data_IF_242308452414
#
_entry.id   IF_242308452414
#
_cell.length_a   1.000
_cell.length_b   1.000
_cell.length_c   1.000
_cell.angle_alpha   90.00
_cell.angle_beta   90.00
_cell.angle_gamma   90.00
#
_symmetry.space_group_name_H-M   'P 1'
#
loop_
_entity.id
_entity.type
_entity.pdbx_description
1 polymer ?
#
# COMPACT_ATOMS: atom_id res chain seq x y z
N UNK A 1 18.13 -43.76 -2.34
CA UNK A 1 18.73 -42.31 -2.82
C UNK A 1 18.46 -41.68 -1.79
N UNK A 2 19.57 -41.10 -1.52
CA UNK A 2 19.50 -39.64 -0.57
C UNK A 2 19.07 -38.82 -0.59
N UNK A 3 18.12 -38.01 0.17
CA UNK A 3 17.62 -36.63 -0.58
C UNK A 3 18.53 -35.42 -0.18
N UNK A 4 18.03 -34.88 -1.66
CA UNK A 4 19.50 -33.66 -1.93
C UNK A 4 18.80 -32.58 -1.14
N UNK A 5 19.55 -32.27 0.08
CA UNK A 5 19.46 -31.33 0.43
C UNK A 5 18.94 -29.94 -0.05
N UNK A 6 17.58 -29.53 0.48
CA UNK A 6 17.24 -28.40 -0.51
C UNK A 6 18.78 -27.31 -0.05
N UNK A 7 19.29 -26.30 -0.87
CA UNK A 7 20.13 -25.52 -0.33
C UNK A 7 19.10 -24.34 -0.68
N UNK A 8 19.39 -23.63 0.53
CA UNK A 8 19.11 -22.54 1.45
C UNK A 8 20.01 -21.32 0.76
N UNK A 9 19.20 -20.61 0.04
CA UNK A 9 19.97 -19.12 -0.20
C UNK A 9 19.87 -18.47 0.54
N UNK A 10 20.79 -17.90 1.41
CA UNK A 10 20.53 -16.85 2.44
C UNK A 10 19.80 -15.60 2.04
N UNK A 11 18.91 -14.96 2.24
CA UNK A 11 19.12 -13.77 2.50
C UNK A 11 20.20 -12.39 2.80
N UNK A 12 21.30 -12.36 1.75
CA UNK A 12 22.48 -11.72 1.74
C UNK A 12 22.00 -10.28 1.73
N UNK A 13 22.59 -9.56 2.72
CA UNK A 13 22.18 -8.12 2.64
C UNK A 13 23.33 -7.89 1.89
N UNK A 14 23.20 -7.29 0.44
CA UNK A 14 23.44 -6.62 -0.29
C UNK A 14 24.37 -5.22 0.59
N UNK A 15 25.12 -5.48 0.99
CA UNK A 15 26.16 -4.29 2.28
C UNK A 15 26.52 -3.03 1.08
N UNK A 16 26.09 -2.25 -0.21
CA UNK A 16 26.28 -1.13 -0.51
C UNK A 16 26.31 -0.41 0.49
N UNK A 17 27.02 0.69 1.13
CA UNK A 17 27.73 1.44 1.79
C UNK A 17 26.84 2.66 1.25
N UNK A 18 26.60 3.62 2.68
CA UNK A 18 25.42 4.58 2.12
C UNK A 18 25.78 5.47 0.78
N UNK A 19 24.76 4.92 -0.48
CA UNK A 19 24.82 5.55 -1.56
C UNK A 19 24.21 6.85 -1.41
N UNK A 20 25.14 7.45 -2.03
CA UNK A 20 24.20 9.19 -2.63
C UNK A 20 22.92 9.25 -3.37
N UNK A 21 22.01 9.81 -3.23
CA UNK A 21 20.68 9.84 -4.05
C UNK A 21 21.46 10.24 -5.59
N UNK A 22 21.25 9.23 -6.19
CA UNK A 22 21.30 9.73 -8.15
C UNK A 22 20.99 10.80 -8.22
N UNK A 23 19.14 11.41 -8.36
CA UNK A 23 18.49 12.45 -8.57
C UNK A 23 18.07 12.36 -7.32
N UNK A 24 18.09 14.11 -6.71
CA UNK A 24 17.33 14.99 -6.26
C UNK A 24 16.20 15.99 -6.97
N UNK A 25 15.39 16.12 -6.71
CA UNK A 25 14.29 17.24 -6.81
C UNK A 25 13.50 17.90 -5.38
N UNK A 26 13.71 19.13 -5.33
CA UNK A 26 13.16 19.93 -4.03
C UNK A 26 11.87 20.06 -4.60
N UNK A 27 10.69 20.00 -3.50
CA UNK A 27 9.16 20.19 -3.49
C UNK A 27 9.20 21.37 -2.15
N UNK A 28 9.72 21.40 -1.90
CA UNK A 28 10.15 22.86 -0.63
C UNK A 28 8.87 23.36 -0.82
N UNK A 29 9.18 24.36 -2.08
CA UNK A 29 7.98 25.22 -2.74
C UNK A 29 6.13 24.51 -2.05
N UNK A 30 6.22 23.53 -2.02
CA UNK A 30 4.97 23.10 -1.43
C UNK A 30 4.39 22.93 -0.53
N UNK A 31 5.62 22.83 0.75
CA UNK A 31 5.56 22.25 2.14
C UNK A 31 5.59 20.78 2.51
N UNK A 32 5.65 20.10 3.20
CA UNK A 32 6.24 18.72 3.79
C UNK A 32 5.18 17.58 2.94
N UNK A 33 5.99 16.74 2.43
CA UNK A 33 5.51 15.61 2.10
C UNK A 33 4.93 15.24 3.37
N UNK A 34 4.05 14.52 2.81
CA UNK A 34 3.55 13.48 3.48
C UNK A 34 2.96 12.12 3.48
N UNK A 35 2.69 11.76 2.25
CA UNK A 35 2.18 10.80 1.50
C UNK A 35 3.08 10.57 0.08
N UNK A 36 3.44 9.21 -0.57
CA UNK A 36 4.21 9.52 -1.71
C UNK A 36 3.22 8.11 -2.18
N UNK A 37 2.81 8.48 -2.87
CA UNK A 37 1.81 6.84 -3.90
C UNK A 37 2.77 6.76 -5.08
N UNK A 38 3.07 5.87 -6.40
CA UNK A 38 3.82 5.11 -6.89
C UNK A 38 2.48 4.50 -7.27
N UNK A 39 2.55 4.62 -8.99
CA UNK A 39 0.59 4.18 -9.21
C UNK A 39 1.38 2.80 -9.39
N UNK A 40 0.40 1.83 -9.32
CA UNK A 40 0.74 0.16 -8.77
C UNK A 40 -0.01 -0.13 -10.06
N UNK A 41 -0.41 -0.11 -11.58
CA UNK A 41 -0.73 -0.03 -12.80
C UNK A 41 0.25 -0.35 -13.13
N UNK A 42 0.44 -1.16 -14.03
CA UNK A 42 1.22 -1.35 -15.37
C UNK A 42 0.94 0.34 -16.71
N UNK A 43 -0.34 -0.07 -16.90
CA UNK A 43 -0.51 1.12 -17.71
C UNK A 43 -0.57 2.67 -17.44
N UNK A 44 -0.44 3.07 -16.41
CA UNK A 44 0.19 4.63 -15.66
C UNK A 44 1.12 3.94 -14.84
N UNK A 45 2.43 3.34 -14.87
CA UNK A 45 3.65 3.05 -14.40
C UNK A 45 4.55 3.97 -14.02
N UNK A 46 4.66 5.34 -14.85
CA UNK A 46 5.52 6.47 -14.98
C UNK A 46 4.06 7.94 -13.88
N UNK A 47 3.40 7.72 -13.44
CA UNK A 47 2.30 8.66 -12.43
C UNK A 47 2.42 8.32 -10.80
N UNK A 48 2.63 9.37 -10.68
CA UNK A 48 2.79 9.49 -8.65
C UNK A 48 1.78 10.49 -8.74
N UNK A 49 1.85 10.30 -7.30
CA UNK A 49 0.27 11.23 -6.43
C UNK A 49 1.81 11.72 -5.02
N UNK A 50 1.87 12.82 -4.84
CA UNK A 50 2.77 13.66 -4.12
C UNK A 50 1.60 14.64 -3.45
N UNK A 51 1.30 13.97 -1.70
CA UNK A 51 0.17 14.48 -1.04
C UNK A 51 0.98 15.24 0.29
N UNK A 52 0.69 16.54 0.44
CA UNK A 52 0.99 17.69 1.05
C UNK A 52 0.07 17.96 1.87
N UNK A 53 0.10 19.01 2.67
CA UNK A 53 -0.63 19.33 3.92
C UNK A 53 -1.59 19.83 3.32
N UNK A 54 -2.17 20.55 1.98
CA UNK A 54 -3.50 21.49 1.53
C UNK A 54 -3.88 20.79 0.07
N UNK A 55 -2.88 20.06 -0.47
CA UNK A 55 -2.92 19.67 -1.31
C UNK A 55 -2.25 18.19 -2.35
N UNK A 56 -3.06 17.35 -3.23
CA UNK A 56 -2.06 16.51 -3.60
C UNK A 56 -1.69 16.45 -5.54
N UNK A 57 -0.32 16.71 -5.96
CA UNK A 57 0.01 16.80 -7.15
C UNK A 57 0.31 15.54 -7.86
N UNK A 58 -0.59 15.37 -8.96
CA UNK A 58 -0.41 14.40 -10.02
C UNK A 58 1.13 14.47 -10.60
N UNK A 59 2.12 13.87 -10.91
CA UNK A 59 3.02 13.89 -11.42
C UNK A 59 3.32 12.78 -12.51
N UNK A 60 4.27 13.01 -13.38
CA UNK A 60 4.65 12.12 -14.26
C UNK A 60 5.78 12.00 -14.40
N UNK A 61 6.49 10.95 -14.32
CA UNK A 61 8.14 10.68 -14.58
C UNK A 61 8.41 10.71 -15.85
N UNK A 62 9.39 10.95 -16.22
CA UNK A 62 10.05 10.86 -17.70
C UNK A 62 11.27 10.34 -17.79
N UNK A 63 11.56 8.93 -18.59
CA UNK A 63 12.71 8.83 -18.17
C UNK A 63 13.53 9.12 -19.65
N UNK A 64 14.60 9.64 -19.75
CA UNK A 64 14.92 9.84 -21.22
C UNK A 64 16.27 10.08 -20.65
N UNK A 65 17.28 10.92 -21.12
CA UNK A 65 18.89 11.16 -20.62
C UNK A 65 18.93 11.66 -19.28
N UNK A 66 18.02 12.18 -18.39
CA UNK A 66 17.65 12.70 -16.66
C UNK A 66 16.21 12.25 -16.80
N UNK A 67 15.86 11.95 -15.41
CA UNK A 67 14.72 11.57 -14.78
C UNK A 67 13.75 13.10 -14.32
N UNK A 68 13.54 13.34 -15.61
CA UNK A 68 12.82 14.62 -15.37
C UNK A 68 10.85 14.53 -14.74
N UNK A 69 10.74 15.32 -13.95
CA UNK A 69 9.43 14.77 -12.93
C UNK A 69 8.38 16.41 -13.61
N UNK A 70 7.29 15.68 -14.22
CA UNK A 70 6.62 17.16 -14.51
C UNK A 70 4.79 16.99 -13.87
N UNK A 71 4.73 18.16 -13.32
CA UNK A 71 3.69 18.37 -13.02
C UNK A 71 2.50 17.86 -14.13
N UNK A 72 1.52 17.70 -13.41
CA UNK A 72 0.17 17.20 -14.32
C UNK A 72 -1.13 18.29 -14.18
N UNK A 73 -1.63 17.69 -12.78
CA UNK A 73 -2.60 18.53 -11.95
C UNK A 73 -2.58 18.73 -10.38
N UNK A 74 -3.00 19.85 -9.82
CA UNK A 74 -3.24 19.92 -8.61
C UNK A 74 -4.30 19.96 -8.14
N UNK A 75 -5.04 19.12 -7.34
CA UNK A 75 -5.67 18.77 -6.22
C UNK A 75 -5.98 19.64 -5.08
N UNK A 76 -6.91 20.39 -4.68
CA UNK A 76 -7.20 21.28 -3.59
C UNK A 76 -7.17 20.02 -2.59
N UNK A 77 -6.91 19.75 -1.42
CA UNK A 77 -6.92 18.80 -0.70
C UNK A 77 -7.03 19.85 1.19
N UNK A 78 -8.22 19.65 1.63
CA UNK A 78 -8.32 20.77 2.79
C UNK A 78 -7.51 20.47 3.95
N UNK A 79 -7.20 19.14 4.24
CA UNK A 79 -6.57 18.47 5.36
C UNK A 79 -4.88 17.89 4.97
N UNK A 80 -4.39 17.33 5.73
CA UNK A 80 -3.04 16.62 6.12
C UNK A 80 -3.89 14.96 5.26
N UNK A 81 -3.10 14.33 4.22
CA UNK A 81 -3.26 13.77 3.52
C UNK A 81 -2.69 12.10 4.23
N UNK A 82 -3.52 10.90 5.03
CA UNK A 82 -3.03 9.83 5.53
C UNK A 82 -2.65 9.11 4.70
N UNK A 83 -3.89 8.72 3.93
CA UNK A 83 -3.20 7.54 3.43
C UNK A 83 -3.60 7.52 1.25
N UNK A 84 -3.41 7.37 0.47
CA UNK A 84 -4.23 7.48 -0.81
C UNK A 84 -3.83 6.12 -1.68
N UNK A 85 -4.85 6.11 -2.73
CA UNK A 85 -5.28 5.26 -3.20
C UNK A 85 -5.52 5.65 -4.89
N UNK A 86 -4.60 4.88 -5.55
CA UNK A 86 -5.26 5.40 -7.41
C UNK A 86 -6.25 4.06 -7.52
N UNK A 87 -7.22 4.65 -8.71
CA UNK A 87 -7.98 3.75 -8.66
C UNK A 87 -7.60 3.08 -10.14
N UNK A 88 -7.78 1.72 -10.39
CA UNK A 88 -7.73 1.23 -11.98
C UNK A 88 -8.54 1.77 -12.58
N UNK A 89 -9.34 2.17 -13.02
CA UNK A 89 -10.09 3.01 -13.87
C UNK A 89 -9.20 4.31 -14.82
N UNK A 90 -8.02 5.01 -13.80
CA UNK A 90 -7.46 5.79 -14.08
C UNK A 90 -6.38 5.53 -15.47
N UNK A 91 -6.76 6.15 -16.63
CA UNK A 91 -6.23 6.05 -18.18
C UNK A 91 -5.50 7.30 -18.38
N UNK A 92 -4.68 7.33 -18.89
CA UNK A 92 -4.49 8.43 -20.16
C UNK A 92 -4.12 8.08 -21.50
N UNK A 93 -4.68 6.33 -21.70
CA UNK A 93 -4.36 6.14 -23.19
C UNK A 93 -5.85 6.05 -23.97
N UNK A 94 -6.98 6.13 -23.04
CA UNK A 94 -8.78 6.58 -23.22
C UNK A 94 -8.61 7.56 -23.28
N UNK A 95 -9.60 8.41 -24.65
CA UNK A 95 -9.91 9.72 -24.63
C UNK A 95 -11.40 9.43 -23.82
N UNK A 96 -12.22 10.17 -23.51
CA UNK A 96 -11.07 11.14 -22.79
C UNK A 96 -10.24 10.61 -21.04
N UNK A 97 -9.66 11.33 -21.17
CA UNK A 97 -8.67 10.82 -19.85
C UNK A 97 -9.24 10.82 -18.35
N UNK A 98 -8.62 9.98 -17.78
CA UNK A 98 -9.55 9.83 -16.30
C UNK A 98 -8.61 9.59 -15.42
N UNK A 99 -8.54 10.35 -14.34
CA UNK A 99 -7.56 10.42 -13.28
C UNK A 99 -8.60 9.83 -12.18
N UNK A 100 -8.56 9.16 -11.36
CA UNK A 100 -9.45 8.91 -10.07
C UNK A 100 -8.28 7.71 -8.84
N UNK A 101 -8.61 9.07 -8.06
CA UNK A 101 -7.61 8.70 -7.04
C UNK A 101 -8.92 9.13 -5.65
N UNK A 102 -8.47 8.04 -4.28
CA UNK A 102 -8.69 8.38 -3.47
C UNK A 102 -7.84 8.65 -2.23
N UNK A 103 -7.92 9.83 -1.11
CA UNK A 103 -7.68 10.13 -0.09
C UNK A 103 -7.71 9.84 1.03
N UNK A 104 -7.22 9.70 1.95
CA UNK A 104 -7.66 9.57 3.57
C UNK A 104 -6.94 10.88 4.23
N UNK A 105 -7.78 11.32 4.72
CA UNK A 105 -7.09 12.78 5.54
C UNK A 105 -7.27 12.41 7.14
N UNK A 106 -6.96 13.54 7.92
CA UNK A 106 -6.91 13.89 9.34
C UNK A 106 -7.55 14.34 9.86
N UNK A 107 -9.09 15.04 9.18
CA UNK A 107 -10.40 15.04 9.32
C UNK A 107 -11.45 14.20 9.19
N UNK A 108 -10.91 13.14 9.23
CA UNK A 108 -11.78 11.83 8.96
C UNK A 108 -12.36 11.41 8.27
N UNK A 109 -12.32 12.24 7.05
CA UNK A 109 -13.07 11.87 5.81
C UNK A 109 -12.58 11.12 5.13
N UNK A 110 -12.76 9.83 3.91
CA UNK A 110 -11.89 9.82 2.57
C UNK A 110 -12.50 10.59 1.44
N UNK A 111 -11.87 11.22 0.51
CA UNK A 111 -12.08 12.03 -0.06
C UNK A 111 -11.47 11.22 -1.79
N UNK A 112 -12.78 11.14 -2.49
CA UNK A 112 -12.15 10.82 -3.85
C UNK A 112 -12.26 11.90 -5.09
N UNK A 113 -11.10 11.55 -5.34
CA UNK A 113 -10.90 12.46 -6.56
C UNK A 113 -11.33 12.10 -8.14
N UNK A 114 -12.13 12.93 -8.95
CA UNK A 114 -11.77 12.37 -10.32
C UNK A 114 -11.57 13.76 -11.46
N UNK A 115 -11.02 13.51 -12.06
CA UNK A 115 -10.11 14.81 -13.17
C UNK A 115 -10.47 14.19 -14.47
N UNK A 116 -10.88 14.81 -15.56
CA UNK A 116 -10.80 14.69 -17.20
C UNK A 116 -9.63 15.25 -17.33
N UNK A 117 -8.74 15.87 -16.91
CA UNK A 117 -7.49 16.63 -17.50
C UNK A 117 -7.68 17.81 -18.00
N UNK A 118 -9.36 18.33 -18.29
CA UNK A 118 -9.79 19.39 -18.68
C UNK A 118 -10.14 20.42 -17.85
N UNK A 119 -10.12 20.51 -16.82
CA UNK A 119 -10.48 21.42 -15.58
C UNK A 119 -11.95 20.99 -15.12
N UNK A 120 -12.35 19.86 -15.53
CA UNK A 120 -13.44 18.72 -14.61
C UNK A 120 -12.90 18.06 -13.84
N UNK A 121 -12.55 18.59 -12.66
CA UNK A 121 -12.48 18.22 -11.05
C UNK A 121 -13.33 18.29 -10.27
N UNK A 122 -13.87 16.87 -9.73
CA UNK A 122 -14.90 16.23 -8.55
C UNK A 122 -14.24 16.14 -7.78
N UNK A 123 -14.55 16.10 -6.20
CA UNK A 123 -14.53 15.66 -5.06
C UNK A 123 -15.57 15.20 -4.58
N UNK A 124 -15.70 14.13 -4.49
CA UNK A 124 -16.91 13.16 -3.80
C UNK A 124 -16.25 13.06 -1.87
N UNK A 125 -17.12 13.36 -1.33
CA UNK A 125 -16.87 13.09 0.40
C UNK A 125 -17.45 11.90 0.64
N UNK A 126 -16.85 11.13 0.96
CA UNK A 126 -17.66 10.23 2.21
C UNK A 126 -17.01 10.03 3.57
N UNK A 127 -18.42 10.67 4.14
CA UNK A 127 -18.13 10.39 5.66
C UNK A 127 -18.60 9.47 6.55
N UNK A 128 -18.39 9.11 7.57
CA UNK A 128 -18.52 7.73 8.24
C UNK A 128 -17.38 7.36 9.59
N UNK A 129 -16.32 7.51 9.12
CA UNK A 129 -14.98 7.40 10.17
C UNK A 129 -15.44 8.51 11.55
N UNK A 130 -14.90 8.31 12.86
CA UNK A 130 -14.60 9.11 13.37
C UNK A 130 -13.36 9.19 14.11
N UNK A 131 -12.50 9.06 13.10
CA UNK A 131 -11.56 9.04 13.52
C UNK A 131 -9.74 8.98 12.58
N UNK A 132 -8.77 9.20 12.75
CA UNK A 132 -7.91 9.10 11.63
C UNK A 132 -8.02 7.76 10.71
N UNK A 133 -8.09 8.22 9.53
CA UNK A 133 -7.84 7.14 8.00
C UNK A 133 -6.22 6.83 8.28
N UNK A 134 -6.19 5.22 8.04
CA UNK A 134 -4.68 4.98 8.11
C UNK A 134 -4.67 4.10 7.04
N UNK A 135 -5.85 3.84 6.24
CA UNK A 135 -5.50 2.87 4.93
C UNK A 135 -6.71 3.64 4.14
N UNK A 136 -6.28 3.41 2.36
CA UNK A 136 -7.77 3.90 1.75
C UNK A 136 -6.76 2.59 0.69
N UNK A 137 -8.13 2.14 -0.34
CA UNK A 137 -7.23 0.84 -1.48
C UNK A 137 -8.72 1.14 -2.18
N UNK A 138 -8.29 0.76 -3.49
CA UNK A 138 -9.06 0.63 -4.57
C UNK A 138 -8.51 -1.20 -4.03
N UNK A 139 -10.15 -2.06 -4.72
CA UNK A 139 -9.99 -3.15 -5.45
C UNK A 139 -9.61 -3.09 -6.86
N UNK A 140 -9.08 -4.78 -7.42
CA UNK A 140 -8.82 -4.51 -8.79
C UNK A 140 -9.36 -4.45 -9.91
N UNK A 141 -10.94 -4.74 -9.38
CA UNK A 141 -11.73 -4.52 -10.53
C UNK A 141 -12.69 -3.08 -10.72
N UNK A 142 -12.04 -2.42 -9.02
CA UNK A 142 -12.79 -1.41 -9.11
C UNK A 142 -14.02 -1.17 -8.69
N UNK A 143 -14.44 -2.14 -7.98
CA UNK A 143 -16.07 -2.67 -7.49
C UNK A 143 -16.04 -1.89 -6.09
N UNK A 144 -15.03 -2.09 -5.54
CA UNK A 144 -14.95 -1.67 -3.84
C UNK A 144 -13.51 -0.68 -3.80
N UNK A 145 -14.31 0.44 -2.73
CA UNK A 145 -13.14 0.91 -2.21
C UNK A 145 -13.31 0.45 -0.82
N UNK A 146 -11.87 0.37 -0.10
CA UNK A 146 -11.78 0.21 1.52
C UNK A 146 -11.30 0.99 1.68
N UNK A 147 -11.93 1.79 3.09
CA UNK A 147 -11.00 2.85 4.14
C UNK A 147 -11.04 1.74 5.25
N UNK A 148 -9.57 2.38 6.17
CA UNK A 148 -9.48 1.59 7.57
C UNK A 148 -9.18 3.40 8.76
N UNK A 149 -9.28 3.04 9.84
CA UNK A 149 -9.57 3.96 10.79
C UNK A 149 -8.83 3.46 11.74
N UNK A 150 -7.96 4.24 13.12
CA UNK A 150 -8.32 4.56 14.25
C UNK A 150 -9.45 4.25 14.78
N UNK A 151 -10.72 4.62 14.78
CA UNK A 151 -12.08 4.12 15.01
C UNK A 151 -12.71 2.44 15.31
N UNK A 152 -11.30 1.41 14.71
CA UNK A 152 -11.34 0.23 15.00
C UNK A 152 -12.33 -0.10 14.18
N UNK A 153 -13.00 0.55 12.78
CA UNK A 153 -13.29 0.07 11.64
C UNK A 153 -12.78 0.26 10.33
N UNK A 154 -13.10 -0.88 9.44
CA UNK A 154 -12.67 -0.92 7.99
C UNK A 154 -14.31 -0.32 7.24
N UNK A 155 -14.41 0.36 6.69
CA UNK A 155 -15.78 0.66 5.89
C UNK A 155 -15.25 0.20 4.26
N UNK A 156 -16.36 -0.17 3.80
CA UNK A 156 -16.15 -0.89 2.66
C UNK A 156 -17.40 -0.21 1.68
N UNK A 157 -16.82 0.62 0.97
CA UNK A 157 -17.81 1.44 0.04
C UNK A 157 -17.49 1.43 -1.27
N UNK A 158 -19.21 0.72 -1.96
CA UNK A 158 -19.21 1.22 -3.76
C UNK A 158 -18.57 1.87 -4.57
N UNK A 159 -17.49 1.58 -5.48
CA UNK A 159 -17.08 2.80 -5.96
C UNK A 159 -18.19 3.44 -6.85
N UNK A 160 -19.26 2.48 -7.73
CA UNK A 160 -20.59 3.12 -7.81
C UNK A 160 -21.33 3.50 -7.22
N UNK A 161 -21.80 5.03 -7.53
CA UNK A 161 -21.69 6.46 -6.53
C UNK A 161 -21.47 6.10 -4.63
N UNK A 162 -20.26 5.63 -4.50
CA UNK A 162 -19.49 5.76 -3.14
C UNK A 162 -20.10 5.52 -2.07
N UNK A 163 -21.29 4.70 -2.55
CA UNK A 163 -22.79 4.09 -1.49
C UNK A 163 -21.82 3.14 -0.44
N UNK A 164 -21.95 3.44 1.09
CA UNK A 164 -21.40 2.33 2.28
C UNK A 164 -22.45 1.18 2.00
N UNK A 165 -21.22 0.01 1.91
CA UNK A 165 -21.58 -1.22 1.86
C UNK A 165 -21.72 -2.09 3.05
N UNK A 166 -20.54 -2.11 3.73
CA UNK A 166 -20.30 -2.74 4.77
C UNK A 166 -19.47 -2.03 5.72
N UNK A 167 -20.12 -2.10 6.93
CA UNK A 167 -18.53 -1.90 8.29
C UNK A 167 -18.21 -2.59 8.46
N UNK A 168 -17.12 -3.41 8.88
CA UNK A 168 -15.98 -4.11 9.54
C UNK A 168 -15.43 -4.21 10.49
N UNK A 169 -16.26 -4.45 11.73
CA UNK A 169 -16.00 -4.13 13.20
C UNK A 169 -14.12 -4.91 13.31
N UNK A 170 -13.29 -4.12 14.00
CA UNK A 170 -12.32 -4.66 14.60
C UNK A 170 -11.84 -4.82 15.68
N UNK A 171 -11.06 -5.41 16.73
CA UNK A 171 -10.59 -5.31 17.68
C UNK A 171 -9.33 -4.53 18.01
N UNK A 172 -8.74 -4.15 17.00
CA UNK A 172 -8.00 -2.65 17.49
C UNK A 172 -7.76 -1.91 15.83
N UNK A 173 -7.36 -0.43 15.95
CA UNK A 173 -6.82 0.04 14.85
C UNK A 173 -6.69 -0.92 13.72
N UNK A 174 -6.79 -0.82 12.26
CA UNK A 174 -6.47 -0.90 11.66
C UNK A 174 -5.64 0.17 10.74
N UNK A 175 -3.91 -0.76 10.75
CA UNK A 175 -2.64 -0.07 10.43
C UNK A 175 -2.65 0.15 8.94
N UNK A 176 -2.99 -0.71 8.33
CA UNK A 176 -3.16 -1.09 6.64
C UNK A 176 -4.24 -2.09 5.91
N UNK A 177 -3.99 -1.45 4.97
CA UNK A 177 -5.28 -2.57 4.31
C UNK A 177 -5.05 -2.88 2.57
N UNK A 178 -4.96 -4.12 2.53
CA UNK A 178 -4.68 -4.67 0.64
C UNK A 178 -5.55 -5.32 0.62
N UNK A 179 -5.63 -5.10 -0.69
CA UNK A 179 -6.75 -5.79 -1.51
C UNK A 179 -6.39 -6.88 -2.11
N UNK A 180 -6.34 -8.16 -2.14
CA UNK A 180 -6.26 -8.97 -3.08
C UNK A 180 -5.89 -8.61 -4.57
N UNK A 181 -4.65 -8.92 -5.38
CA UNK A 181 -4.72 -8.69 -6.45
C UNK A 181 -5.35 -9.12 -7.94
N UNK A 182 -5.74 -10.28 -7.77
CA UNK A 182 -6.63 -10.86 -8.51
C UNK A 182 -7.64 -11.65 -8.17
N UNK A 183 -8.53 -11.53 -7.08
CA UNK A 183 -9.44 -11.75 -6.58
C UNK A 183 -10.18 -11.06 -5.87
N UNK A 184 -11.12 -9.88 -6.95
CA UNK A 184 -12.17 -9.08 -6.05
C UNK A 184 -12.71 -9.84 -4.79
N UNK A 185 -12.62 -8.88 -4.03
CA UNK A 185 -13.66 -8.69 -2.81
C UNK A 185 -12.93 -9.82 -1.72
N UNK A 186 -11.57 -9.86 -1.96
CA UNK A 186 -10.48 -10.48 -0.89
C UNK A 186 -9.57 -8.98 -0.52
N UNK A 187 -10.01 -9.21 0.91
CA UNK A 187 -9.35 -7.54 1.73
C UNK A 187 -8.38 -8.40 2.60
N UNK A 188 -7.17 -7.78 2.68
CA UNK A 188 -6.39 -7.93 3.90
C UNK A 188 -6.49 -7.03 4.74
N UNK A 189 -6.88 -7.17 6.28
CA UNK A 189 -6.85 -6.27 6.75
C UNK A 189 -5.76 -6.60 8.10
N UNK A 190 -4.78 -5.93 8.84
CA UNK A 190 -3.96 -5.69 9.39
C UNK A 190 -4.30 -4.72 10.79
N UNK A 191 -4.35 -5.34 12.00
CA UNK A 191 -4.79 -4.60 12.99
C UNK A 191 -3.55 -4.25 13.89
N UNK A 192 -3.39 -3.20 14.94
CA UNK A 192 -2.34 -2.62 15.42
C UNK A 192 -1.82 -3.94 16.38
N UNK A 193 -2.65 -4.63 17.28
CA UNK A 193 -2.32 -5.36 18.12
C UNK A 193 -1.69 -6.89 17.23
N UNK A 194 -1.38 -6.98 16.09
CA UNK A 194 -0.77 -8.26 15.48
C UNK A 194 -1.88 -9.10 14.92
N UNK A 195 -3.14 -8.78 14.41
CA UNK A 195 -3.87 -9.47 14.36
C UNK A 195 -4.17 -9.47 12.58
N UNK A 196 -3.63 -10.13 12.08
CA UNK A 196 -3.96 -9.98 10.45
C UNK A 196 -5.22 -10.83 9.88
N UNK A 197 -6.38 -10.32 9.61
CA UNK A 197 -7.24 -10.81 8.78
C UNK A 197 -7.48 -10.41 7.06
N UNK A 198 -7.78 -11.77 6.62
CA UNK A 198 -8.38 -11.87 5.62
C UNK A 198 -9.63 -11.86 5.40
N UNK A 199 -10.20 -11.29 4.53
CA UNK A 199 -11.52 -10.91 4.67
C UNK A 199 -12.50 -11.03 3.11
N UNK A 200 -13.64 -11.86 3.02
CA UNK A 200 -14.45 -12.03 2.15
C UNK A 200 -15.41 -11.31 2.24
N UNK A 201 -15.21 -10.06 1.55
CA UNK A 201 -15.92 -9.02 1.51
C UNK A 201 -18.08 -9.21 0.32
N UNK A 202 -17.69 -9.90 -0.02
CA UNK A 202 -19.39 -10.60 -0.72
C UNK A 202 -20.00 -11.36 0.45
N UNK A 203 -19.40 -11.66 1.13
CA UNK A 203 -20.02 -12.58 2.42
C UNK A 203 -19.88 -11.84 3.81
N UNK A 204 -18.84 -10.86 3.56
CA UNK A 204 -18.85 -10.03 4.83
C UNK A 204 -18.29 -10.85 6.12
N UNK A 205 -17.18 -11.70 6.26
CA UNK A 205 -16.88 -12.89 6.84
C UNK A 205 -15.41 -12.91 6.76
N UNK A 206 -14.53 -12.97 8.29
CA UNK A 206 -13.31 -13.58 7.81
C UNK A 206 -13.03 -15.14 7.52
N UNK A 207 -12.12 -15.17 6.24
CA UNK A 207 -11.60 -16.08 5.72
C UNK A 207 -10.43 -16.67 6.74
N UNK A 208 -9.17 -15.96 7.02
CA UNK A 208 -8.37 -16.61 7.59
C UNK A 208 -7.95 -15.19 8.91
N UNK A 209 -7.53 -15.41 10.15
CA UNK A 209 -6.95 -14.76 10.90
C UNK A 209 -5.75 -15.61 11.41
N UNK A 210 -4.70 -14.24 11.33
CA UNK A 210 -3.18 -15.11 11.91
C UNK A 210 -3.20 -13.69 12.96
N UNK A 211 -2.67 -14.75 14.31
CA UNK A 211 -2.19 -13.57 15.71
C UNK A 211 -0.79 -13.60 15.82
N UNK A 212 -0.32 -12.40 16.26
CA UNK A 212 0.91 -12.26 16.03
C UNK A 212 1.66 -12.08 17.38
N UNK A 213 0.33 -11.34 18.44
CA UNK A 213 0.66 -11.70 19.49
C UNK A 213 1.50 -10.13 19.38
N UNK A 214 1.96 -9.64 18.55
CA UNK A 214 3.26 -8.32 18.48
C UNK A 214 2.32 -7.40 17.87
N UNK A 215 2.86 -6.21 18.24
CA UNK A 215 2.27 -5.04 17.77
C UNK A 215 3.18 -4.79 16.40
N UNK A 216 1.88 -5.08 15.08
CA UNK A 216 1.77 -4.76 13.41
C UNK A 216 2.76 -3.36 13.45
N UNK A 217 3.74 -2.68 12.52
CA UNK A 217 3.77 -1.55 12.14
C UNK A 217 3.45 -1.51 10.92
N UNK A 218 3.67 -2.39 10.02
CA UNK A 218 2.66 -2.76 8.70
C UNK A 218 2.90 -4.06 8.13
N UNK A 219 2.16 -3.98 7.21
CA UNK A 219 1.98 -5.24 6.57
C UNK A 219 1.97 -5.22 5.03
N UNK A 220 2.02 -5.61 3.58
CA UNK A 220 2.14 -5.84 2.15
C UNK A 220 1.87 -7.38 1.75
N UNK A 221 1.32 -7.43 0.61
CA UNK A 221 1.58 -8.19 -0.48
C UNK A 221 2.02 -8.50 -1.32
N UNK A 222 2.88 -9.60 -1.20
CA UNK A 222 3.59 -9.86 -2.57
C UNK A 222 2.59 -9.82 -3.69
N UNK A 223 3.44 -9.08 -5.00
CA UNK A 223 2.51 -8.50 -6.03
C UNK A 223 2.98 -10.08 -7.26
N UNK A 224 3.69 -10.67 -7.18
CA UNK A 224 3.95 -11.94 -7.95
C UNK A 224 3.54 -13.19 -7.15
N UNK A 225 3.21 -13.52 -5.99
CA UNK A 225 2.70 -14.36 -5.38
C UNK A 225 1.80 -14.31 -4.43
N UNK A 226 0.44 -14.61 -4.98
CA UNK A 226 -0.89 -14.03 -4.11
C UNK A 226 -0.93 -14.71 -2.67
N UNK A 227 0.36 -15.60 -2.26
CA UNK A 227 0.07 -16.78 -1.05
C UNK A 227 0.96 -15.95 -0.24
N UNK A 228 1.74 -15.11 -0.61
CA UNK A 228 3.00 -14.54 0.31
C UNK A 228 3.01 -13.29 0.70
N UNK A 229 2.83 -12.79 2.01
CA UNK A 229 2.91 -11.76 3.04
C UNK A 229 3.84 -11.00 3.40
N UNK A 230 4.24 -10.35 3.24
CA UNK A 230 5.18 -9.65 3.92
C UNK A 230 5.02 -8.58 5.62
N UNK A 231 5.21 -8.70 6.62
CA UNK A 231 4.92 -8.20 8.02
C UNK A 231 6.06 -7.43 8.78
N UNK A 232 5.81 -5.92 9.21
CA UNK A 232 6.79 -5.41 10.11
C UNK A 232 6.12 -5.48 11.11
N UNK A 233 7.75 -6.22 12.24
CA UNK A 233 6.77 -6.32 13.69
C UNK A 233 8.19 -6.21 14.54
N UNK A 234 8.42 -5.06 15.45
CA UNK A 234 9.62 -4.52 15.99
C UNK A 234 11.02 -4.75 15.39
N UNK A 235 10.80 -4.30 14.10
CA UNK A 235 12.18 -4.71 13.24
C UNK A 235 12.24 -5.29 12.68
N UNK A 236 11.65 -6.59 12.55
CA UNK A 236 11.52 -7.74 11.81
C UNK A 236 10.48 -8.05 11.18
N UNK A 237 11.30 -8.57 10.01
CA UNK A 237 10.46 -8.77 9.06
C UNK A 237 10.24 -10.09 9.05
N UNK A 238 8.58 -10.62 8.44
CA UNK A 238 8.34 -11.95 8.75
C UNK A 238 7.66 -12.18 7.38
N UNK A 239 8.21 -13.28 6.36
CA UNK A 239 7.46 -13.41 5.32
C UNK A 239 6.30 -15.09 5.81
N UNK A 240 5.00 -14.92 5.39
CA UNK A 240 4.58 -15.91 5.47
C UNK A 240 3.43 -16.61 4.48
N UNK A 241 3.12 -17.57 4.06
CA UNK A 241 2.25 -18.31 2.82
C UNK A 241 1.35 -18.86 3.38
N UNK A 242 0.81 -17.97 3.15
CA UNK A 242 -1.05 -18.23 3.14
C UNK A 242 -1.72 -19.81 2.91
N UNK A 243 -1.02 -20.65 2.20
CA UNK A 243 -1.44 -22.25 2.10
C UNK A 243 -0.65 -22.70 3.43
N UNK A 244 0.02 -22.26 4.24
CA UNK A 244 0.65 -22.69 5.52
C UNK A 244 0.71 -22.13 6.87
N UNK A 245 -0.75 -21.36 6.83
CA UNK A 245 -0.83 -19.86 7.60
C UNK A 245 0.13 -19.38 9.19
N UNK A 246 0.67 -20.84 9.98
CA UNK A 246 0.44 -21.60 11.21
C UNK A 246 1.89 -20.78 11.86
N UNK A 247 2.81 -20.66 10.81
CA UNK A 247 4.36 -20.47 11.09
C UNK A 247 4.70 -19.11 10.06
N UNK A 248 5.77 -18.22 10.48
CA UNK A 248 6.03 -17.30 9.03
C UNK A 248 7.08 -18.10 8.50
N UNK A 249 7.11 -18.45 7.28
CA UNK A 249 8.32 -19.07 6.20
C UNK A 249 9.68 -18.86 6.58
N UNK A 250 9.70 -17.19 6.75
CA UNK A 250 11.05 -16.85 7.22
C UNK A 250 10.99 -15.64 8.05
N UNK A 251 11.80 -15.40 8.76
CA UNK A 251 12.28 -14.60 9.73
C UNK A 251 13.43 -13.51 9.54
N UNK A 252 13.23 -12.47 9.22
CA UNK A 252 14.50 -11.51 9.18
C UNK A 252 14.17 -10.17 10.27
N UNK A 253 15.72 -9.68 11.03
CA UNK A 253 15.55 -8.78 11.58
C UNK A 253 16.63 -7.71 11.13
N UNK A 254 15.57 -6.43 10.60
CA UNK A 254 15.47 -5.66 9.12
C UNK A 254 16.16 -4.11 10.50
N UNK A 255 15.54 -4.04 11.25
CA UNK A 255 15.70 -2.65 12.11
C UNK A 255 16.08 -3.10 13.38
N UNK A 256 16.53 -2.29 14.75
CA UNK A 256 17.31 -2.37 15.86
C UNK A 256 16.17 -1.96 16.51
N UNK A 257 14.97 -0.51 15.87
CA UNK A 257 14.01 -0.27 16.39
C UNK A 257 13.14 -0.39 16.11
N UNK A 258 12.01 -0.41 16.65
CA UNK A 258 10.35 -0.51 16.16
C UNK A 258 10.06 0.49 15.22
N UNK A 259 8.86 0.28 14.36
CA UNK A 259 8.04 1.38 13.18
C UNK A 259 9.14 0.88 12.19
N UNK A 260 8.41 1.61 10.67
CA UNK A 260 8.83 1.25 9.52
C UNK A 260 7.85 1.11 8.68
N UNK A 261 8.37 0.61 7.34
CA UNK A 261 6.78 0.70 6.46
C UNK A 261 7.84 -0.51 5.37
N UNK A 262 7.20 -1.48 4.55
CA UNK A 262 7.52 -2.12 3.77
C UNK A 262 6.89 -2.28 2.35
N UNK A 263 7.18 -1.96 1.51
CA UNK A 263 6.77 -2.58 0.15
C UNK A 263 7.33 -3.43 -0.66
N UNK A 264 6.72 -4.07 -1.39
CA UNK A 264 7.11 -5.15 -2.23
C UNK A 264 7.49 -4.70 -4.09
N UNK A 265 8.28 -4.94 -4.27
CA UNK A 265 8.49 -4.51 -6.15
C UNK A 265 7.13 -4.66 -6.40
N UNK A 266 6.86 -4.09 -7.78
CA UNK A 266 5.88 -4.76 -8.81
C UNK A 266 5.77 -6.17 -9.42
N UNK A 267 7.14 -6.61 -9.53
CA UNK A 267 7.48 -7.83 -9.59
C UNK A 267 7.89 -8.98 -9.13
N UNK A 268 7.69 -8.77 -7.41
CA UNK A 268 7.58 -9.43 -6.34
C UNK A 268 9.03 -9.74 -5.76
N UNK A 269 10.06 -9.43 -6.45
CA UNK A 269 11.89 -10.28 -6.54
C UNK A 269 11.76 -9.70 -5.06
N UNK A 270 11.67 -8.10 -4.58
CA UNK A 270 12.37 -7.32 -4.03
C UNK A 270 11.28 -6.65 -2.71
N UNK A 271 11.74 -6.52 -1.50
CA UNK A 271 11.42 -6.08 -0.36
C UNK A 271 12.33 -4.44 0.19
N UNK A 272 11.49 -3.66 -0.38
CA UNK A 272 12.23 -2.27 0.33
C UNK A 272 11.56 -2.01 1.78
N UNK A 273 12.17 -1.65 2.16
CA UNK A 273 12.22 -1.50 3.97
C UNK A 273 12.72 -0.55 4.17
N UNK A 274 11.98 0.34 4.70
CA UNK A 274 12.63 1.95 5.20
C UNK A 274 12.18 2.56 7.00
N UNK A 275 12.85 2.74 7.60
CA UNK A 275 12.28 3.00 9.13
C UNK A 275 13.08 4.26 9.06
N UNK A 276 11.87 5.56 9.70
CA UNK A 276 11.78 6.64 9.65
C UNK A 276 13.00 7.30 10.83
N UNK A 277 13.10 6.49 11.82
CA UNK A 277 14.10 6.58 13.28
C UNK A 277 15.36 6.53 12.48
N UNK A 278 15.43 5.17 12.02
CA UNK A 278 17.21 4.58 11.44
C UNK A 278 17.20 5.84 10.67
N UNK A 279 16.39 6.30 9.44
CA UNK A 279 16.82 7.09 8.44
C UNK A 279 17.24 5.95 6.99
N UNK A 280 16.95 4.55 7.57
CA UNK A 280 17.74 3.89 6.54
C UNK A 280 16.74 3.61 5.60
N UNK A 281 17.31 3.05 4.26
CA UNK A 281 16.53 2.16 3.73
C UNK A 281 16.93 1.04 3.17
N UNK A 282 17.06 -0.27 3.31
CA UNK A 282 17.04 -1.79 2.88
C UNK A 282 15.92 -2.27 1.94
N UNK A 283 16.83 -2.71 0.97
CA UNK A 283 16.40 -3.61 0.04
C UNK A 283 17.00 -5.35 -0.36
N UNK A 284 16.09 -6.07 0.16
CA UNK A 284 16.03 -7.29 0.42
C UNK A 284 15.61 -8.15 -1.23
N UNK A 285 16.34 -9.08 -1.72
CA UNK A 285 15.84 -9.70 -2.85
C UNK A 285 15.42 -10.86 -2.24
N UNK A 286 13.91 -11.33 -2.76
CA UNK A 286 12.98 -12.46 -2.32
C UNK A 286 13.11 -13.40 -3.53
N UNK A 287 13.64 -14.52 -3.18
CA UNK A 287 13.57 -15.64 -4.76
C UNK A 287 12.80 -16.82 -4.11
N UNK A 288 10.93 -16.66 -4.59
CA UNK A 288 10.49 -18.12 -4.71
C UNK A 288 11.10 -19.16 -5.11
N UNK A 289 11.75 -19.64 -3.83
CA UNK A 289 11.93 -20.78 -4.36
C UNK A 289 10.49 -21.66 -4.79
N UNK A 290 10.15 -21.70 -6.27
CA UNK A 290 9.24 -22.75 -6.61
C UNK A 290 9.91 -24.15 -6.33
N UNK A 291 8.99 -24.64 -5.83
CA UNK A 291 9.10 -26.52 -6.18
C UNK A 291 8.81 -27.08 -7.31
N UNK A 292 9.69 -26.87 -8.52
CA UNK A 292 9.33 -27.69 -9.02
C UNK A 292 9.03 -29.03 -9.19
N UNK A 293 7.75 -29.37 -8.83
CA UNK A 293 7.36 -31.28 -8.56
C UNK A 293 7.77 -31.42 -10.31
#
# INVERSE_FOLDING_TARGET
MKPELMQIDYLQPIRKNQVEPTYVKDFSEYGQIYQILCSPFEWIKDVMLLAFENKVLLVVLSFKETILIKKLVEFIHPSRCTALSISPNTSFVTLPNKVVFAAGAADYKVRVFESNMQNDNTCRVLNGHNSYINGVAFDSENIYLASASDDNTVKIWYTDGYKLKATLPLTSPAITISWHRSDSGKLLVGEKIGVMKLYNIETETPILSIDFERSLACADWSTSDVLILGSLQLGELLLWDLAKPCLPQQSTILFSENGGFIKFSPQGEHIAAVNSLEGSLKVLRYVATFCQV
#
